data_IF_826156223383
#
_entry.id   IF_826156223383
#
_cell.length_a   1.000
_cell.length_b   1.000
_cell.length_c   1.000
_cell.angle_alpha   90.00
_cell.angle_beta   90.00
_cell.angle_gamma   90.00
#
_symmetry.space_group_name_H-M   'P 1'
#
loop_
_entity.id
_entity.type
_entity.pdbx_description
1 polymer ?
#
# COMPACT_ATOMS: atom_id res chain seq x y z
N UNK A 1 -11.48 2.01 13.29
CA UNK A 1 -10.32 2.38 13.60
C UNK A 1 -9.51 1.76 13.11
N UNK A 2 -9.37 0.75 12.92
CA UNK A 2 -8.20 -0.36 12.88
C UNK A 2 -8.22 -0.91 10.68
N UNK A 3 -10.15 -0.97 10.86
CA UNK A 3 -10.26 -1.36 9.58
C UNK A 3 -9.87 -0.27 8.28
N UNK A 4 -10.40 0.94 9.08
CA UNK A 4 -10.07 2.02 7.76
C UNK A 4 -8.62 1.97 7.95
N UNK A 5 -7.48 2.19 8.99
CA UNK A 5 -6.08 1.47 8.64
C UNK A 5 -5.67 1.11 7.71
N UNK A 6 -5.79 -0.22 7.72
CA UNK A 6 -5.17 -1.60 7.03
C UNK A 6 -5.67 -0.90 6.03
N UNK A 7 -7.56 -1.87 6.42
CA UNK A 7 -7.88 -1.23 4.57
C UNK A 7 -7.87 -0.19 3.41
N UNK A 8 -7.29 1.22 4.41
CA UNK A 8 -7.25 1.82 3.34
C UNK A 8 -5.76 1.39 2.76
N UNK A 9 -4.77 0.86 3.12
CA UNK A 9 -3.45 1.03 2.64
C UNK A 9 -3.71 -0.71 1.71
N UNK A 10 -4.11 -1.36 1.72
CA UNK A 10 -4.50 -2.28 1.02
C UNK A 10 -5.78 -2.00 -0.34
N UNK A 11 -6.20 -1.10 -0.05
CA UNK A 11 -7.38 -0.77 -1.48
C UNK A 11 -7.34 -0.59 -2.20
N UNK A 12 -6.37 -0.06 -2.45
CA UNK A 12 -5.76 0.43 -3.85
C UNK A 12 -4.52 -0.60 -4.30
N UNK A 13 -3.15 -0.90 -3.64
CA UNK A 13 -2.26 -1.41 -3.93
C UNK A 13 -2.66 -2.72 -5.40
N UNK A 14 -3.84 -3.53 -4.58
CA UNK A 14 -4.21 -4.94 -6.08
C UNK A 14 -4.65 -4.16 -7.13
N UNK A 15 -5.07 -2.59 -7.21
CA UNK A 15 -5.42 -2.59 -8.91
C UNK A 15 -4.03 -1.38 -9.63
N UNK A 16 -3.42 -0.79 -8.64
CA UNK A 16 -2.07 -0.20 -9.23
C UNK A 16 -0.96 -1.39 -9.62
N UNK A 17 -0.62 -2.43 -9.04
CA UNK A 17 -0.33 -3.89 -9.19
C UNK A 17 -0.81 -4.58 -10.98
N UNK A 18 -1.76 -4.78 -10.79
CA UNK A 18 -2.46 -4.77 -11.86
C UNK A 18 -2.41 -4.07 -13.23
N UNK A 19 -2.57 -3.29 -12.96
CA UNK A 19 -2.60 -1.85 -13.71
C UNK A 19 -0.84 -2.35 -14.42
N UNK A 20 -0.19 -2.45 -13.50
CA UNK A 20 1.79 -2.12 -14.03
C UNK A 20 1.97 -3.65 -14.60
N UNK A 21 1.07 -4.90 -14.06
CA UNK A 21 1.31 -6.24 -14.69
C UNK A 21 1.18 -5.97 -16.08
N UNK A 22 -0.43 -5.34 -16.75
CA UNK A 22 -1.00 -5.11 -17.77
C UNK A 22 0.01 -4.56 -18.71
N UNK A 23 0.51 -3.08 -18.46
CA UNK A 23 1.24 -2.37 -18.70
C UNK A 23 2.49 -2.55 -19.54
N UNK A 24 3.31 -3.77 -18.56
CA UNK A 24 4.61 -4.06 -18.69
C UNK A 24 4.49 -5.20 -19.99
N UNK A 25 3.28 -5.77 -19.57
CA UNK A 25 2.90 -7.20 -20.85
C UNK A 25 2.29 -6.50 -22.04
N UNK A 26 2.27 -5.46 -23.08
CA UNK A 26 1.76 -4.83 -23.88
C UNK A 26 0.71 -4.46 -23.96
N UNK A 27 0.06 -3.88 -22.88
CA UNK A 27 -0.96 -3.33 -22.57
C UNK A 27 -2.55 -4.45 -22.99
N UNK A 28 -3.65 -3.56 -22.71
CA UNK A 28 -4.96 -4.35 -22.61
C UNK A 28 -5.27 -5.25 -23.49
N UNK A 29 -4.71 -4.52 -25.23
CA UNK A 29 -5.11 -5.22 -26.53
C UNK A 29 -4.48 -6.86 -26.57
N UNK A 30 -3.26 -7.17 -25.37
CA UNK A 30 -2.15 -8.13 -25.82
C UNK A 30 -2.39 -9.15 -24.84
N UNK A 31 -2.76 -9.19 -23.36
CA UNK A 31 -3.18 -9.50 -22.45
C UNK A 31 -4.14 -10.88 -22.61
N UNK A 32 -3.54 -11.86 -22.34
CA UNK A 32 -5.01 -12.84 -22.39
C UNK A 32 -5.17 -13.22 -20.89
N UNK A 33 -6.74 -13.48 -21.41
CA UNK A 33 -7.46 -13.82 -19.94
C UNK A 33 -6.93 -15.11 -19.08
N UNK A 34 -5.75 -16.12 -19.23
CA UNK A 34 -4.57 -16.61 -18.96
C UNK A 34 -3.80 -16.41 -18.03
N UNK A 35 -3.20 -15.13 -18.57
CA UNK A 35 -2.02 -14.31 -18.28
C UNK A 35 -2.72 -13.20 -16.93
N UNK A 36 -3.60 -13.22 -16.85
CA UNK A 36 -4.59 -12.37 -16.30
C UNK A 36 -4.76 -13.39 -14.84
N UNK A 37 -5.10 -14.47 -15.01
CA UNK A 37 -5.49 -15.82 -13.89
C UNK A 37 -4.32 -16.40 -13.35
N UNK A 38 -3.28 -15.89 -14.54
CA UNK A 38 -1.88 -16.62 -13.41
C UNK A 38 -1.24 -15.67 -12.65
N UNK A 39 -1.21 -14.40 -13.08
CA UNK A 39 -0.77 -12.93 -12.07
C UNK A 39 -1.72 -13.03 -11.01
N UNK A 40 -3.60 -13.13 -11.08
CA UNK A 40 -4.03 -12.44 -9.88
C UNK A 40 -3.71 -14.06 -8.76
N UNK A 41 -3.41 -15.21 -9.17
CA UNK A 41 -3.06 -16.59 -8.81
C UNK A 41 -1.66 -16.34 -7.99
N UNK A 42 -0.82 -16.06 -8.71
CA UNK A 42 0.49 -15.20 -7.87
C UNK A 42 0.10 -14.37 -6.97
N UNK A 43 -0.38 -13.44 -6.91
CA UNK A 43 -0.60 -12.40 -5.67
C UNK A 43 -1.28 -13.27 -4.76
N UNK A 44 -2.19 -14.03 -4.97
CA UNK A 44 -3.17 -14.80 -4.06
C UNK A 44 -1.96 -15.61 -2.90
N UNK A 45 -1.14 -15.85 -4.18
CA UNK A 45 0.04 -17.06 -3.51
C UNK A 45 0.85 -16.61 -2.76
N UNK A 46 1.31 -15.20 -2.71
CA UNK A 46 2.52 -14.21 -2.32
C UNK A 46 1.54 -14.16 -1.33
N UNK A 47 0.51 -13.12 -1.08
CA UNK A 47 -0.17 -12.91 0.12
C UNK A 47 -0.09 -13.57 1.21
N UNK A 48 -0.58 -14.99 0.63
CA UNK A 48 -0.94 -16.05 1.60
C UNK A 48 0.37 -16.99 2.19
N UNK A 49 1.53 -17.08 1.71
CA UNK A 49 2.57 -17.26 2.22
C UNK A 49 3.41 -15.84 3.27
N UNK A 50 3.73 -15.56 1.89
CA UNK A 50 4.61 -14.17 2.92
C UNK A 50 3.55 -13.59 4.14
N UNK A 51 2.39 -12.97 3.87
CA UNK A 51 1.69 -12.14 5.08
C UNK A 51 1.22 -13.33 5.97
N UNK A 52 0.06 -13.91 5.36
CA UNK A 52 -0.29 -14.78 6.46
C UNK A 52 0.61 -15.93 7.08
N UNK A 53 1.48 -17.19 6.49
CA UNK A 53 2.07 -18.14 7.28
C UNK A 53 3.48 -17.57 7.35
N UNK A 54 4.05 -16.71 6.86
CA UNK A 54 5.30 -16.46 7.34
C UNK A 54 5.31 -14.92 8.24
N UNK A 55 4.45 -13.78 7.98
CA UNK A 55 4.26 -13.11 9.19
C UNK A 55 3.08 -13.69 10.23
N UNK A 56 2.03 -13.38 10.10
CA UNK A 56 1.12 -13.86 11.04
C UNK A 56 0.85 -14.95 11.47
N UNK A 57 1.20 -16.12 11.49
CA UNK A 57 1.60 -17.43 11.72
C UNK A 57 2.89 -17.52 12.25
N UNK A 58 4.47 -17.09 12.01
CA UNK A 58 5.25 -17.48 12.51
C UNK A 58 5.56 -16.37 13.35
N UNK A 59 5.86 -14.87 12.62
CA UNK A 59 6.43 -13.54 12.76
C UNK A 59 5.93 -13.00 14.30
N UNK A 60 4.59 -13.31 14.41
CA UNK A 60 3.95 -12.42 15.05
C UNK A 60 3.74 -13.46 16.70
N UNK A 61 3.92 -14.50 16.29
CA UNK A 61 4.49 -14.58 17.63
C UNK A 61 5.55 -14.80 18.69
N UNK A 62 6.99 -13.54 18.16
CA UNK A 62 7.59 -12.83 18.60
C UNK A 62 7.47 -11.60 19.13
N UNK A 63 6.69 -11.56 20.44
CA UNK A 63 6.67 -10.19 20.41
C UNK A 63 7.36 -9.79 21.79
N UNK A 64 8.09 -8.68 21.70
CA UNK A 64 8.41 -7.70 22.63
C UNK A 64 7.74 -6.71 23.50
N UNK A 65 7.22 -7.14 24.53
CA UNK A 65 6.30 -5.98 25.22
C UNK A 65 4.71 -5.89 24.47
N UNK A 66 4.49 -6.57 24.02
CA UNK A 66 3.01 -6.45 23.27
C UNK A 66 3.06 -5.74 21.87
N UNK A 67 5.00 -5.46 21.61
CA UNK A 67 5.35 -4.94 20.42
C UNK A 67 5.61 -6.28 19.33
N UNK A 68 5.65 -6.00 18.04
CA UNK A 68 6.06 -6.65 16.67
C UNK A 68 6.58 -6.24 16.06
N UNK A 69 7.18 -6.74 14.42
CA UNK A 69 7.61 -6.11 13.71
C UNK A 69 9.49 -6.18 13.94
N UNK A 70 9.99 -5.90 12.58
CA UNK A 70 11.20 -6.09 12.65
C UNK A 70 12.56 -5.41 13.97
N UNK A 71 12.32 -4.27 14.48
CA UNK A 71 13.03 -4.20 15.40
C UNK A 71 12.70 -5.14 16.62
N UNK A 72 11.26 -5.24 16.85
CA UNK A 72 10.72 -6.11 18.15
C UNK A 72 11.50 -7.30 17.96
N UNK A 73 11.52 -8.04 16.92
CA UNK A 73 12.05 -9.17 16.38
C UNK A 73 13.90 -8.68 16.71
N UNK A 74 14.31 -7.93 16.29
CA UNK A 74 15.77 -7.68 15.96
C UNK A 74 16.33 -7.64 17.46
N UNK A 75 15.46 -7.17 18.33
CA UNK A 75 15.52 -6.63 20.14
C UNK A 75 15.50 -8.11 20.84
N UNK A 76 14.87 -9.36 20.82
CA UNK A 76 15.10 -10.92 20.86
C UNK A 76 16.16 -10.99 20.96
N UNK A 77 16.49 -11.02 19.35
CA UNK A 77 17.60 -11.91 18.96
C UNK A 77 18.93 -11.10 19.25
N UNK A 78 18.99 -9.86 18.91
CA UNK A 78 20.26 -9.18 19.23
C UNK A 78 21.83 -9.33 20.63
N UNK A 79 21.22 -10.27 21.36
CA UNK A 79 22.34 -11.02 22.41
C UNK A 79 23.04 -11.87 21.96
N UNK A 80 22.62 -13.31 20.80
CA UNK A 80 22.66 -14.47 20.44
C UNK A 80 23.71 -13.99 19.17
N UNK A 81 22.80 -13.01 18.35
CA UNK A 81 23.34 -13.08 16.88
C UNK A 81 23.05 -11.67 16.75
N UNK A 82 24.31 -10.63 17.11
CA UNK A 82 24.82 -9.21 17.06
C UNK A 82 24.77 -8.99 15.55
N UNK A 83 25.17 -9.72 14.59
CA UNK A 83 25.42 -9.62 13.28
C UNK A 83 23.78 -9.32 12.56
N UNK A 84 22.95 -9.47 12.77
CA UNK A 84 21.23 -9.27 12.41
C UNK A 84 21.08 -7.91 12.62
N UNK A 85 21.91 -7.34 12.68
CA UNK A 85 21.69 -5.30 12.58
C UNK A 85 21.57 -5.29 11.67
N UNK A 86 22.66 -5.62 10.79
CA UNK A 86 22.46 -5.66 9.07
C UNK A 86 21.15 -5.26 8.31
N UNK A 87 20.73 -6.69 8.28
CA UNK A 87 19.59 -7.31 8.19
C UNK A 87 18.18 -6.43 8.31
N UNK A 88 18.36 -6.23 10.28
CA UNK A 88 17.34 -5.41 10.59
C UNK A 88 17.09 -3.83 10.45
N UNK A 89 18.25 -3.02 10.21
CA UNK A 89 18.65 -1.49 9.82
C UNK A 89 17.99 -1.63 7.77
N UNK A 90 18.71 -2.57 7.19
CA UNK A 90 17.93 -2.65 5.92
C UNK A 90 16.65 -2.84 5.91
N UNK A 91 15.63 -3.70 6.30
CA UNK A 91 14.54 -3.78 6.99
C UNK A 91 13.63 -2.26 7.46
N UNK A 92 14.58 -1.86 8.19
CA UNK A 92 14.21 -0.82 8.85
C UNK A 92 13.62 0.71 7.99
N UNK A 93 14.85 0.42 7.51
CA UNK A 93 15.13 1.75 6.28
C UNK A 93 13.92 1.29 5.19
N UNK A 94 13.61 0.11 4.90
CA UNK A 94 12.31 -0.12 3.95
C UNK A 94 11.11 0.05 4.21
N UNK A 95 11.13 -0.12 5.68
CA UNK A 95 9.55 0.25 5.71
C UNK A 95 9.55 1.75 5.86
N UNK A 96 10.35 2.70 6.28
CA UNK A 96 10.69 3.88 6.37
C UNK A 96 10.54 4.44 4.91
N UNK A 97 11.13 3.89 3.82
CA UNK A 97 10.71 4.12 1.88
C UNK A 97 9.62 3.88 1.79
N UNK A 98 8.77 2.57 1.82
CA UNK A 98 7.43 2.19 1.74
C UNK A 98 6.58 3.75 2.75
N UNK A 99 6.84 3.99 3.75
CA UNK A 99 5.70 4.82 4.22
C UNK A 99 6.02 6.66 3.35
N UNK A 100 6.85 6.34 2.64
CA UNK A 100 7.09 7.65 1.63
C UNK A 100 6.17 7.86 0.48
N UNK A 101 7.08 6.22 -0.08
CA UNK A 101 6.80 5.62 -1.62
C UNK A 101 4.98 5.85 -2.03
N UNK A 102 4.46 4.70 -0.77
CA UNK A 102 3.27 4.51 -0.88
C UNK A 102 2.06 5.07 -1.33
N UNK A 103 1.60 6.08 -0.42
CA UNK A 103 1.17 7.64 -0.45
C UNK A 103 1.25 8.20 -1.23
N UNK A 104 2.56 8.28 -1.86
CA UNK A 104 2.42 8.91 -3.29
C UNK A 104 2.14 7.97 -4.26
N UNK A 105 2.73 6.92 -4.79
CA UNK A 105 2.15 6.22 -5.87
C UNK A 105 0.41 6.21 -5.97
N UNK A 106 -0.13 6.18 -4.52
CA UNK A 106 -1.63 5.38 -4.17
C UNK A 106 -2.66 6.69 -4.79
N UNK A 107 -1.77 8.29 -4.66
CA UNK A 107 -2.49 9.05 -4.23
C UNK A 107 -2.52 9.50 -6.11
N UNK A 108 -1.19 9.56 -6.64
CA UNK A 108 -1.19 10.04 -8.18
C UNK A 108 -1.92 9.08 -9.29
N UNK A 109 -1.74 7.53 -8.39
CA UNK A 109 -2.67 6.52 -9.70
C UNK A 109 -3.94 7.01 -9.29
N UNK A 110 -4.65 7.38 -8.65
CA UNK A 110 -5.76 8.09 -8.25
C UNK A 110 -6.85 9.49 -8.75
N UNK A 111 -5.30 10.10 -9.32
CA UNK A 111 -5.54 11.24 -9.63
C UNK A 111 -5.28 11.27 -10.89
N UNK A 112 -4.15 9.93 -11.52
CA UNK A 112 -4.05 9.71 -12.81
C UNK A 112 -5.64 8.87 -13.40
N UNK A 113 -6.13 8.10 -12.83
CA UNK A 113 -7.26 7.48 -12.71
C UNK A 113 -8.58 8.27 -12.95
N UNK A 114 -8.75 10.17 -12.90
CA UNK A 114 -9.66 10.44 -12.63
C UNK A 114 -9.02 11.13 -13.97
N UNK A 115 -8.23 11.03 -14.88
CA UNK A 115 -8.11 11.48 -16.73
C UNK A 115 -9.18 10.87 -17.03
N UNK A 116 -9.18 9.70 -17.36
CA UNK A 116 -10.28 8.42 -17.61
C UNK A 116 -11.77 9.01 -17.99
N UNK A 117 -12.62 9.76 -16.96
CA UNK A 117 -13.46 10.81 -17.08
C UNK A 117 -13.41 12.07 -17.96
N UNK A 118 -14.20 12.05 -18.59
CA UNK A 118 -14.43 13.58 -18.95
C UNK A 118 -13.67 15.19 -18.33
N UNK A 119 -14.46 15.30 -17.42
CA UNK A 119 -14.54 16.37 -16.29
C UNK A 119 -13.39 16.53 -15.82
N UNK A 120 -12.26 14.79 -15.66
CA UNK A 120 -11.70 14.72 -15.02
C UNK A 120 -10.01 15.32 -16.00
N UNK A 121 -10.07 15.13 -17.19
CA UNK A 121 -9.69 14.96 -18.21
C UNK A 121 -9.54 16.84 -18.53
N UNK A 122 -10.64 17.46 -18.22
CA UNK A 122 -10.58 18.83 -19.11
C UNK A 122 -10.17 19.33 -17.71
N UNK A 123 -10.31 18.54 -16.52
CA UNK A 123 -8.91 19.18 -15.17
C UNK A 123 -7.70 19.52 -15.25
N UNK A 124 -7.15 18.36 -15.53
CA UNK A 124 -5.86 17.67 -15.16
C UNK A 124 -5.45 17.95 -16.47
N UNK A 125 -5.71 18.28 -17.78
CA UNK A 125 -5.46 17.79 -18.97
C UNK A 125 -4.17 17.17 -19.22
N UNK A 126 -3.42 17.44 -20.59
CA UNK A 126 -2.80 16.37 -20.80
C UNK A 126 -1.21 16.22 -20.54
N UNK A 127 -0.92 16.99 -19.49
CA UNK A 127 0.29 17.83 -18.75
C UNK A 127 0.43 16.65 -17.07
N UNK A 128 1.60 16.22 -17.16
CA UNK A 128 1.98 15.43 -15.75
C UNK A 128 2.07 16.63 -14.66
N UNK A 129 1.99 18.18 -14.83
CA UNK A 129 3.03 19.00 -13.97
C UNK A 129 1.26 19.10 -13.15
N UNK A 130 -0.12 19.01 -13.56
CA UNK A 130 -0.77 19.35 -12.61
C UNK A 130 -1.22 17.70 -11.56
N UNK A 131 -1.06 16.94 -12.80
CA UNK A 131 -0.95 15.70 -11.43
C UNK A 131 -0.42 16.00 -10.19
N UNK A 132 1.23 16.25 -10.62
CA UNK A 132 2.42 16.73 -9.52
C UNK A 132 1.45 17.24 -8.60
N UNK A 133 1.17 18.65 -8.87
CA UNK A 133 1.11 19.78 -8.09
C UNK A 133 -0.39 19.28 -6.99
N UNK A 134 -1.59 18.72 -8.13
CA UNK A 134 -2.59 18.08 -6.88
C UNK A 134 -2.34 16.72 -6.34
N UNK A 135 -1.39 16.11 -6.48
CA UNK A 135 -0.74 15.20 -5.56
C UNK A 135 0.35 15.41 -4.51
N UNK A 136 0.66 16.73 -4.51
CA UNK A 136 1.57 17.61 -3.42
C UNK A 136 0.16 18.23 -2.70
N UNK A 137 -0.35 18.72 -3.24
CA UNK A 137 -1.44 19.52 -2.19
C UNK A 137 -2.32 18.57 -1.32
N UNK A 138 -3.06 17.20 -1.74
CA UNK A 138 -3.57 16.45 -1.44
C UNK A 138 -2.78 15.61 -0.26
N UNK A 139 -1.01 15.35 -0.45
CA UNK A 139 -0.50 14.79 0.44
C UNK A 139 0.30 15.57 1.68
N UNK A 140 0.19 16.96 1.59
CA UNK A 140 0.45 18.30 2.55
C UNK A 140 -0.48 18.29 3.34
N UNK A 141 -1.91 18.00 2.38
CA UNK A 141 -3.40 18.12 3.38
C UNK A 141 -3.38 17.16 4.08
N UNK A 142 -2.92 15.20 3.57
CA UNK A 142 -2.91 14.49 4.64
C UNK A 142 -2.27 14.77 5.54
N UNK A 143 -0.90 15.44 5.64
CA UNK A 143 -0.14 15.42 6.99
C UNK A 143 -0.60 15.92 7.79
N UNK A 144 -0.99 17.54 7.18
CA UNK A 144 -1.66 18.65 8.14
C UNK A 144 -2.59 17.94 8.93
N UNK A 145 -3.39 16.98 8.74
CA UNK A 145 -4.60 16.22 8.99
C UNK A 145 -4.14 15.14 10.30
N UNK A 146 -2.77 14.79 10.18
CA UNK A 146 -2.17 13.54 10.74
C UNK A 146 -1.86 14.66 11.77
N UNK A 147 -1.80 15.54 12.51
CA UNK A 147 -1.36 16.47 13.50
C UNK A 147 -2.56 16.39 14.54
N UNK A 148 -4.08 16.20 14.17
CA UNK A 148 -5.13 16.08 14.68
C UNK A 148 -5.43 14.60 15.43
N UNK A 149 -4.44 13.81 14.85
CA UNK A 149 -4.32 12.43 15.34
C UNK A 149 -5.13 11.39 14.88
N UNK A 150 -4.45 10.16 14.45
CA UNK A 150 -5.03 9.25 13.18
C UNK A 150 -6.57 8.18 14.04
N UNK A 151 -6.71 8.39 14.84
CA UNK A 151 -7.89 7.84 15.62
C UNK A 151 -9.00 8.44 14.89
N UNK A 152 -9.08 9.95 14.51
CA UNK A 152 -10.29 10.54 13.68
C UNK A 152 -10.55 10.24 12.23
N UNK A 153 -9.52 10.15 11.89
CA UNK A 153 -8.91 9.85 10.37
C UNK A 153 -9.90 8.27 10.15
N UNK A 154 -8.85 7.51 10.95
CA UNK A 154 -9.40 5.97 10.61
C UNK A 154 -10.56 5.38 11.20
N UNK A 155 -11.69 6.44 11.93
CA UNK A 155 -13.24 6.22 11.88
C UNK A 155 -14.00 6.68 10.44
N UNK A 156 -13.37 7.57 9.95
CA UNK A 156 -13.60 8.53 8.42
C UNK A 156 -13.60 7.31 7.82
N UNK A 157 -12.43 6.89 7.77
CA UNK A 157 -11.97 5.68 6.72
C UNK A 157 -12.48 4.23 6.91
N UNK A 158 -13.32 3.69 8.20
CA UNK A 158 -13.49 2.50 8.31
C UNK A 158 -14.60 2.47 7.12
N UNK A 159 -15.86 3.22 7.29
CA UNK A 159 -16.94 3.21 6.68
C UNK A 159 -16.68 3.54 4.92
N UNK A 160 -15.91 4.10 4.44
CA UNK A 160 -15.50 4.17 3.71
C UNK A 160 -14.94 3.34 2.46
N UNK A 161 -13.94 2.62 3.16
CA UNK A 161 -13.30 0.89 3.03
C UNK A 161 -14.02 -0.02 2.94
N UNK A 162 -15.16 -0.07 4.06
CA UNK A 162 -16.30 -1.21 3.99
C UNK A 162 -17.51 -0.51 2.32
N UNK A 163 -17.41 0.21 1.97
CA UNK A 163 -17.96 1.27 1.23
C UNK A 163 -17.52 0.68 -0.48
N UNK A 164 -16.47 0.65 -0.49
CA UNK A 164 -15.22 0.55 -1.47
C UNK A 164 -14.95 -0.88 -1.46
N UNK A 165 -15.23 -1.63 -0.67
CA UNK A 165 -14.75 -3.39 -0.68
C UNK A 165 -16.46 -3.83 -1.39
N UNK A 166 -17.52 -3.56 -0.99
CA UNK A 166 -18.60 -3.60 -1.48
C UNK A 166 -18.91 -3.36 -2.64
N UNK A 167 -18.52 -2.60 -3.41
CA UNK A 167 -18.41 -1.97 -4.95
C UNK A 167 -17.06 -2.89 -6.05
N UNK A 168 -15.95 -3.65 -4.88
CA UNK A 168 -15.39 -4.19 -5.65
C UNK A 168 -15.82 -5.88 -5.96
N UNK A 169 -16.81 -6.19 -4.84
CA UNK A 169 -17.33 -7.79 -4.57
C UNK A 169 -18.69 -7.80 -5.33
#
# INVERSE_FOLDING_TARGET
>A
VTLGVVYGDIGTSPMYTMKSIVANNGGIGTVSEDMILGALSLVIWTMTLVTTVKYVVIAMKADNHNEGGIFALFSLVRKVAPWLILPAMIGGAALLADGILTPAVTVTTAIEGLRTIEWGHALLGDGQTNVIIITIIIICGLFAMQRAGTSSIGKLFGPLMTLWFLFLA
#
